data_IF_116635617603
#
_entry.id   IF_116635617603
#
_cell.length_a   1.000
_cell.length_b   1.000
_cell.length_c   1.000
_cell.angle_alpha   90.00
_cell.angle_beta   90.00
_cell.angle_gamma   90.00
#
_symmetry.space_group_name_H-M   'P 1'
#
loop_
_entity.id
_entity.type
_entity.pdbx_description
1 polymer ?
#
# COMPACT_ATOMS: atom_id res chain seq x y z
N UNK A 1 21.66 -38.61 -40.12
CA UNK A 1 20.53 -39.73 -40.65
C UNK A 1 19.65 -40.72 -39.53
N UNK A 2 18.34 -39.76 -39.30
CA UNK A 2 17.43 -38.92 -39.45
C UNK A 2 17.53 -37.76 -39.46
N UNK A 3 16.70 -36.78 -39.90
CA UNK A 3 16.42 -35.51 -39.51
C UNK A 3 14.70 -36.15 -39.86
N UNK A 4 13.94 -36.55 -38.28
CA UNK A 4 12.66 -36.75 -38.26
C UNK A 4 11.95 -35.22 -39.50
N UNK A 5 11.22 -34.98 -40.30
CA UNK A 5 10.96 -33.48 -41.08
C UNK A 5 10.07 -32.72 -39.54
N UNK A 6 9.98 -31.47 -39.62
CA UNK A 6 9.17 -30.90 -38.55
C UNK A 6 7.75 -31.28 -38.84
N UNK A 7 6.76 -31.62 -37.48
CA UNK A 7 5.11 -31.88 -37.99
C UNK A 7 4.70 -30.80 -38.62
N UNK A 8 3.92 -31.63 -39.73
CA UNK A 8 3.24 -30.87 -40.69
C UNK A 8 1.87 -30.18 -39.73
N UNK A 9 2.51 -28.51 -40.01
CA UNK A 9 0.99 -27.55 -39.30
C UNK A 9 -0.33 -28.34 -39.76
N UNK A 10 -0.77 -28.83 -40.48
CA UNK A 10 -2.03 -29.79 -41.38
C UNK A 10 -2.68 -30.63 -39.93
N UNK A 11 -1.59 -31.43 -39.18
CA UNK A 11 -1.70 -32.68 -38.40
C UNK A 11 -1.93 -32.10 -36.60
N UNK A 12 -2.54 -30.93 -36.45
CA UNK A 12 -2.10 -30.53 -34.60
C UNK A 12 -3.48 -31.21 -34.65
N UNK A 13 -3.53 -31.48 -32.76
CA UNK A 13 -4.95 -32.14 -32.00
C UNK A 13 -5.78 -31.02 -32.16
N UNK A 14 -6.78 -30.91 -32.88
CA UNK A 14 -7.99 -30.27 -32.91
C UNK A 14 -8.38 -29.43 -31.39
N UNK A 15 -8.47 -28.08 -31.16
CA UNK A 15 -8.55 -27.25 -29.77
C UNK A 15 -9.67 -25.99 -30.35
N UNK A 16 -10.45 -25.61 -29.01
CA UNK A 16 -11.04 -24.23 -29.14
C UNK A 16 -11.31 -23.71 -27.59
N UNK A 17 -11.60 -22.56 -27.75
CA UNK A 17 -11.31 -21.98 -26.60
C UNK A 17 -12.91 -21.27 -26.02
N UNK A 18 -13.26 -21.60 -24.77
CA UNK A 18 -14.07 -21.02 -23.96
C UNK A 18 -14.07 -19.64 -23.78
N UNK A 19 -14.54 -18.90 -24.82
CA UNK A 19 -14.15 -17.29 -24.91
C UNK A 19 -14.75 -16.34 -23.11
N UNK A 20 -15.77 -17.17 -22.80
CA UNK A 20 -16.12 -17.03 -20.76
C UNK A 20 -15.36 -17.14 -20.05
N UNK A 21 -14.66 -18.69 -20.33
CA UNK A 21 -13.46 -18.60 -19.68
C UNK A 21 -11.97 -17.75 -19.58
N UNK A 22 -11.90 -17.61 -20.74
CA UNK A 22 -10.67 -16.65 -21.30
C UNK A 22 -11.28 -14.88 -20.66
N UNK A 23 -12.27 -14.68 -20.50
CA UNK A 23 -12.49 -13.33 -20.02
C UNK A 23 -12.72 -13.40 -18.69
N UNK A 24 -13.01 -14.37 -17.63
CA UNK A 24 -12.73 -14.09 -16.66
C UNK A 24 -11.33 -14.52 -15.97
N UNK A 25 -10.23 -15.27 -17.28
CA UNK A 25 -8.78 -15.56 -16.37
C UNK A 25 -8.05 -13.98 -16.72
N UNK A 26 -9.19 -13.32 -17.48
CA UNK A 26 -8.11 -11.79 -17.42
C UNK A 26 -8.87 -11.30 -16.20
N UNK A 27 -10.18 -11.25 -15.99
CA UNK A 27 -10.78 -10.18 -14.93
C UNK A 27 -10.32 -10.46 -13.82
N UNK A 28 -9.39 -12.24 -13.68
CA UNK A 28 -9.01 -12.74 -12.26
C UNK A 28 -7.86 -11.72 -12.12
N UNK A 29 -7.21 -12.18 -13.46
CA UNK A 29 -5.36 -11.41 -13.33
C UNK A 29 -5.24 -9.82 -13.11
N UNK A 30 -6.58 -9.10 -13.52
CA UNK A 30 -6.85 -7.77 -12.84
C UNK A 30 -7.21 -7.49 -11.32
N UNK A 31 -8.35 -8.25 -10.91
CA UNK A 31 -8.52 -8.32 -9.55
C UNK A 31 -7.12 -8.86 -8.64
N UNK A 32 -6.49 -9.93 -8.75
CA UNK A 32 -5.44 -10.13 -8.30
C UNK A 32 -4.17 -8.96 -8.29
N UNK A 33 -3.87 -8.83 -9.56
CA UNK A 33 -2.60 -7.74 -9.49
C UNK A 33 -3.21 -6.28 -8.69
N UNK A 34 -4.74 -5.73 -9.00
CA UNK A 34 -4.84 -4.88 -7.97
C UNK A 34 -4.97 -5.05 -6.90
N UNK A 35 -4.85 -6.44 -6.07
CA UNK A 35 -4.74 -6.85 -4.74
C UNK A 35 -3.07 -6.86 -4.40
N UNK A 36 -2.41 -6.95 -5.03
CA UNK A 36 -0.86 -7.12 -5.28
C UNK A 36 -0.23 -5.85 -5.28
N UNK A 37 -0.56 -5.08 -5.87
CA UNK A 37 -0.52 -3.68 -5.65
C UNK A 37 -0.72 -2.78 -4.63
N UNK A 38 -1.94 -2.94 -4.06
CA UNK A 38 -2.52 -2.48 -2.89
C UNK A 38 -1.91 -2.70 -1.43
N UNK A 39 -1.33 -3.91 -1.78
CA UNK A 39 -0.38 -4.91 -0.49
C UNK A 39 0.72 -4.38 -0.46
N UNK A 40 1.26 -4.80 -1.59
CA UNK A 40 2.96 -4.08 -1.85
C UNK A 40 3.09 -2.35 -1.67
N UNK A 41 1.75 -1.44 -1.57
CA UNK A 41 2.01 0.06 -1.58
C UNK A 41 2.04 0.48 -0.31
N UNK A 42 1.56 -0.72 0.43
CA UNK A 42 1.73 -0.14 2.51
C UNK A 42 2.97 -0.78 2.76
N UNK A 43 3.94 -1.03 2.27
CA UNK A 43 5.24 -1.91 2.70
C UNK A 43 6.13 -0.73 3.22
N UNK A 44 6.36 0.22 2.14
CA UNK A 44 7.26 1.31 2.56
C UNK A 44 6.58 2.31 3.49
N UNK A 45 5.40 2.37 4.10
CA UNK A 45 4.95 3.05 5.04
C UNK A 45 4.76 2.38 6.72
N UNK A 46 5.32 1.09 6.60
CA UNK A 46 4.95 0.24 7.55
C UNK A 46 6.37 -0.05 8.37
N UNK A 47 7.07 0.46 9.29
CA UNK A 47 8.07 -0.06 10.23
C UNK A 47 8.05 -1.05 10.82
N UNK A 48 9.49 -1.83 10.85
CA UNK A 48 9.71 -2.85 11.72
C UNK A 48 8.64 -4.48 10.75
N UNK A 49 8.38 -5.06 11.97
CA UNK A 49 7.83 -6.69 11.56
C UNK A 49 6.86 -6.51 10.63
N UNK A 50 6.03 -5.64 11.16
CA UNK A 50 4.72 -5.37 10.27
C UNK A 50 4.75 -4.79 8.85
N UNK A 51 5.78 -4.25 8.25
CA UNK A 51 6.05 -4.43 7.03
C UNK A 51 6.12 -5.88 6.49
N UNK A 52 6.69 -6.97 6.61
CA UNK A 52 6.75 -8.07 6.66
C UNK A 52 5.62 -8.71 6.05
N UNK A 53 4.61 -8.44 6.91
CA UNK A 53 3.35 -9.09 6.92
C UNK A 53 2.25 -8.47 5.43
N UNK A 54 2.80 -7.02 5.39
CA UNK A 54 2.18 -6.45 4.06
C UNK A 54 2.87 -7.36 2.73
N UNK A 55 4.54 -8.04 3.04
CA UNK A 55 5.03 -8.05 2.03
C UNK A 55 4.32 -9.62 1.41
N UNK A 56 4.67 -10.04 2.38
CA UNK A 56 3.97 -12.00 2.23
C UNK A 56 2.33 -11.81 2.03
N UNK A 57 1.62 -11.14 2.51
CA UNK A 57 0.71 -11.07 2.01
C UNK A 57 0.20 -10.68 0.35
N UNK A 58 1.17 -9.69 0.11
CA UNK A 58 1.02 -9.21 -1.60
C UNK A 58 1.61 -10.40 -2.46
N UNK A 59 2.49 -10.81 -1.90
CA UNK A 59 3.22 -12.15 -2.61
C UNK A 59 2.54 -13.30 -2.59
N UNK A 60 1.47 -13.55 -1.69
CA UNK A 60 0.80 -14.78 -1.60
C UNK A 60 -0.67 -14.32 -2.32
N UNK A 61 -0.82 -12.94 -2.56
CA UNK A 61 -2.16 -12.75 -3.55
C UNK A 61 -1.22 -12.64 -4.48
N UNK A 62 0.11 -11.85 -5.29
CA UNK A 62 0.24 -12.11 -6.53
C UNK A 62 0.59 -13.86 -6.85
N UNK A 63 0.83 -14.42 -6.13
CA UNK A 63 1.05 -15.73 -6.92
C UNK A 63 0.05 -16.35 -6.90
N UNK A 64 -0.75 -16.81 -6.15
CA UNK A 64 -1.98 -17.06 -6.12
C UNK A 64 -3.07 -16.69 -7.22
N UNK A 65 -2.76 -15.49 -7.33
CA UNK A 65 -3.71 -14.49 -8.28
C UNK A 65 -3.24 -14.90 -10.02
N UNK A 66 -1.96 -14.68 -10.57
CA UNK A 66 -1.51 -15.65 -11.20
C UNK A 66 -1.37 -16.94 -11.75
N UNK A 67 -1.37 -17.93 -10.55
CA UNK A 67 -1.91 -19.01 -10.28
C UNK A 67 -3.10 -19.56 -11.09
N UNK A 68 -4.29 -18.95 -10.39
CA UNK A 68 -5.96 -18.80 -10.44
C UNK A 68 -5.75 -18.21 -12.31
N UNK A 69 -4.95 -17.25 -12.60
CA UNK A 69 -5.43 -16.81 -13.76
C UNK A 69 -5.13 -18.07 -15.07
N UNK A 70 -3.96 -18.64 -14.70
CA UNK A 70 -3.47 -19.55 -15.64
C UNK A 70 -3.95 -20.61 -15.78
N UNK A 71 -4.42 -21.48 -14.68
CA UNK A 71 -5.75 -22.42 -14.62
C UNK A 71 -6.79 -22.46 -15.25
N UNK A 72 -7.44 -21.02 -15.25
CA UNK A 72 -8.82 -20.76 -15.69
C UNK A 72 -8.45 -20.38 -16.70
N UNK A 73 -7.53 -20.10 -17.71
CA UNK A 73 -6.70 -19.93 -18.70
C UNK A 73 -6.47 -21.21 -19.38
N UNK A 74 -6.17 -22.21 -18.46
CA UNK A 74 -6.08 -23.73 -19.67
C UNK A 74 -7.56 -24.40 -19.26
N UNK A 75 -8.26 -24.08 -18.65
CA UNK A 75 -9.63 -25.02 -18.62
C UNK A 75 -10.38 -24.49 -19.36
N UNK A 76 -10.36 -23.05 -20.10
CA UNK A 76 -10.85 -22.55 -21.24
C UNK A 76 -10.39 -22.74 -22.56
N UNK A 77 -9.18 -24.00 -22.61
CA UNK A 77 -8.50 -24.50 -23.70
C UNK A 77 -8.79 -25.77 -24.01
N UNK A 78 -9.72 -26.16 -24.76
CA UNK A 78 -9.95 -27.54 -24.86
C UNK A 78 -9.44 -28.22 -25.80
N UNK A 79 -9.22 -29.70 -25.16
CA UNK A 79 -8.61 -30.50 -26.28
C UNK A 79 -9.90 -31.75 -26.34
N UNK A 80 -9.40 -32.77 -27.79
CA UNK A 80 -9.98 -33.28 -28.19
C UNK A 80 -10.13 -34.69 -27.35
N UNK A 81 -9.59 -34.40 -25.94
CA UNK A 81 -9.13 -36.18 -24.81
C UNK A 81 -9.11 -35.24 -23.50
N UNK A 82 -9.76 -36.18 -22.42
CA UNK A 82 -9.86 -35.68 -21.40
C UNK A 82 -8.69 -35.36 -20.97
N UNK A 83 -8.72 -34.07 -19.92
CA UNK A 83 -7.54 -33.82 -18.77
C UNK A 83 -7.29 -33.58 -17.53
N UNK A 84 -6.41 -34.14 -17.06
CA UNK A 84 -6.22 -34.15 -15.86
C UNK A 84 -4.73 -33.51 -15.88
N UNK A 85 -4.69 -33.30 -14.34
CA UNK A 85 -3.60 -32.70 -13.80
C UNK A 85 -2.68 -33.58 -12.34
N UNK A 86 -1.53 -33.40 -12.72
CA UNK A 86 -0.50 -34.06 -11.44
C UNK A 86 -0.12 -32.94 -10.74
N UNK A 87 -0.67 -33.62 -9.44
CA UNK A 87 -0.87 -32.60 -7.87
C UNK A 87 0.70 -31.95 -7.39
N UNK A 88 1.55 -33.26 -7.63
CA UNK A 88 2.80 -32.58 -6.99
C UNK A 88 3.18 -30.93 -7.98
N UNK A 89 2.69 -31.59 -9.16
CA UNK A 89 3.60 -30.58 -10.20
C UNK A 89 3.10 -29.20 -10.23
N UNK A 90 1.38 -29.22 -9.62
CA UNK A 90 0.18 -28.39 -9.94
C UNK A 90 0.83 -27.32 -8.69
N UNK A 91 0.93 -28.08 -7.57
CA UNK A 91 1.34 -27.78 -6.39
C UNK A 91 3.07 -27.03 -6.54
N UNK A 92 3.63 -27.32 -6.94
CA UNK A 92 4.99 -26.61 -6.95
C UNK A 92 5.21 -25.66 -8.36
N UNK A 93 3.99 -25.46 -8.85
CA UNK A 93 3.96 -24.14 -10.14
C UNK A 93 2.99 -23.02 -8.64
N UNK A 94 2.35 -22.80 -8.21
CA UNK A 94 1.93 -22.27 -7.06
C UNK A 94 3.11 -21.69 -6.51
N UNK A 95 3.76 -22.58 -5.60
CA UNK A 95 4.82 -22.35 -4.66
C UNK A 95 5.85 -21.23 -5.02
N UNK A 96 6.19 -21.81 -6.51
CA UNK A 96 7.29 -21.01 -7.55
C UNK A 96 6.95 -19.27 -7.67
N UNK A 97 5.28 -19.34 -8.02
CA UNK A 97 5.25 -17.67 -8.52
C UNK A 97 5.11 -17.03 -7.15
N UNK A 98 4.71 -17.94 -5.88
CA UNK A 98 4.55 -16.89 -4.74
C UNK A 98 5.71 -16.85 -4.05
N UNK A 99 7.06 -17.71 -4.15
CA UNK A 99 8.21 -17.44 -3.94
C UNK A 99 8.81 -16.10 -4.72
N UNK A 100 8.79 -16.42 -6.11
CA UNK A 100 9.40 -15.44 -7.07
C UNK A 100 8.72 -13.91 -6.80
N UNK A 101 7.30 -14.12 -6.22
CA UNK A 101 6.75 -12.71 -6.26
C UNK A 101 7.69 -11.97 -4.64
N UNK A 102 7.97 -13.35 -3.73
CA UNK A 102 7.47 -12.58 -2.40
C UNK A 102 9.26 -12.23 -2.67
N UNK A 103 10.59 -12.70 -3.04
CA UNK A 103 11.91 -12.11 -3.66
C UNK A 103 12.39 -11.07 -4.37
N UNK A 104 11.31 -11.14 -5.66
CA UNK A 104 10.85 -9.91 -6.22
C UNK A 104 10.63 -8.50 -5.90
N UNK A 105 9.78 -8.39 -4.43
CA UNK A 105 9.09 -7.44 -3.58
C UNK A 105 10.50 -7.39 -2.74
N UNK A 106 10.88 -8.16 -2.17
CA UNK A 106 11.65 -7.82 -1.15
C UNK A 106 13.04 -7.59 -1.20
N UNK A 107 13.49 -7.67 -2.31
CA UNK A 107 14.49 -7.19 -2.32
C UNK A 107 14.53 -5.50 -3.23
N UNK A 108 13.41 -4.86 -3.91
CA UNK A 108 12.83 -3.53 -3.84
C UNK A 108 12.69 -3.00 -2.58
N UNK A 109 12.20 -3.43 -1.50
CA UNK A 109 11.59 -2.70 0.03
C UNK A 109 12.98 -2.16 0.33
N UNK A 110 14.17 -2.60 0.40
CA UNK A 110 15.43 -1.66 0.67
C UNK A 110 15.52 -0.59 0.42
N UNK A 111 15.36 -0.04 -0.88
CA UNK A 111 15.49 1.52 -0.98
C UNK A 111 16.87 1.80 -1.48
N UNK A 112 17.22 1.23 -2.81
CA UNK A 112 17.22 1.88 -3.72
C UNK A 112 16.78 1.29 -4.78
N UNK A 113 16.21 2.50 -5.74
CA UNK A 113 15.62 2.39 -6.63
C UNK A 113 16.08 2.73 -7.91
N UNK A 114 17.79 2.22 -7.91
CA UNK A 114 18.67 2.14 -8.91
C UNK A 114 17.73 1.12 -10.01
N UNK A 115 18.06 1.45 -11.30
CA UNK A 115 17.28 1.18 -12.59
C UNK A 115 17.32 -0.57 -12.46
N UNK A 116 19.12 -0.93 -11.69
CA UNK A 116 19.42 -2.15 -11.41
C UNK A 116 18.89 -3.03 -10.71
N UNK A 117 18.29 -2.50 -9.44
CA UNK A 117 17.19 -3.32 -8.65
C UNK A 117 16.11 -3.43 -9.32
N UNK A 118 15.60 -2.76 -9.56
CA UNK A 118 14.14 -3.01 -10.63
C UNK A 118 13.81 -3.73 -11.85
N UNK A 119 15.30 -3.76 -12.47
CA UNK A 119 15.66 -5.20 -13.80
C UNK A 119 15.47 -6.34 -12.76
N UNK A 120 16.63 -6.70 -11.50
CA UNK A 120 16.55 -7.95 -10.98
C UNK A 120 15.35 -8.29 -10.56
N UNK A 121 14.67 -7.34 -10.15
CA UNK A 121 13.38 -7.84 -9.76
C UNK A 121 12.45 -8.26 -10.25
N UNK A 122 12.29 -7.40 -11.86
CA UNK A 122 11.84 -7.66 -12.91
C UNK A 122 12.21 -8.87 -13.52
N UNK A 123 13.03 -9.47 -13.61
CA UNK A 123 13.73 -10.73 -13.68
C UNK A 123 13.11 -11.61 -13.03
N UNK A 124 13.54 -11.66 -11.82
CA UNK A 124 13.09 -12.51 -10.62
C UNK A 124 11.57 -12.90 -11.09
N UNK A 125 10.69 -11.85 -10.85
CA UNK A 125 9.30 -11.77 -11.18
C UNK A 125 8.90 -12.89 -12.54
N UNK A 126 9.56 -12.38 -13.46
CA UNK A 126 9.08 -12.55 -14.83
C UNK A 126 9.78 -14.29 -15.39
N UNK A 127 10.99 -14.36 -14.70
CA UNK A 127 11.10 -16.11 -14.98
C UNK A 127 9.99 -16.89 -13.78
N UNK A 128 9.53 -16.74 -12.57
CA UNK A 128 9.13 -17.05 -11.64
C UNK A 128 7.63 -16.79 -12.33
N UNK A 129 7.08 -16.08 -12.67
CA UNK A 129 5.34 -16.11 -13.78
C UNK A 129 5.95 -16.84 -15.06
N UNK A 130 7.21 -17.26 -15.80
CA UNK A 130 7.20 -18.15 -16.75
C UNK A 130 7.73 -19.52 -16.31
N UNK A 131 8.32 -19.55 -15.37
CA UNK A 131 8.51 -20.74 -14.43
C UNK A 131 7.23 -21.77 -13.94
N UNK A 132 6.23 -21.17 -13.42
CA UNK A 132 4.91 -21.32 -13.34
C UNK A 132 4.18 -21.43 -14.20
N UNK A 133 3.81 -21.26 -15.52
CA UNK A 133 3.79 -21.42 -16.84
C UNK A 133 3.86 -22.62 -16.96
N UNK A 134 5.19 -22.93 -17.47
CA UNK A 134 5.64 -23.64 -18.06
C UNK A 134 5.27 -24.93 -16.93
N UNK A 135 5.46 -24.82 -15.86
CA UNK A 135 5.52 -26.16 -14.80
C UNK A 135 3.93 -26.03 -14.92
N UNK A 136 3.09 -25.46 -15.29
CA UNK A 136 1.68 -25.66 -14.94
C UNK A 136 1.46 -26.38 -15.91
N UNK A 137 1.71 -26.69 -17.11
CA UNK A 137 1.67 -26.94 -18.59
C UNK A 137 2.20 -28.34 -18.70
N UNK A 138 3.44 -28.59 -17.46
CA UNK A 138 3.79 -29.87 -17.73
C UNK A 138 3.12 -30.97 -16.69
N UNK A 139 2.45 -30.39 -15.89
CA UNK A 139 1.39 -31.22 -14.98
C UNK A 139 0.30 -32.16 -15.74
N UNK A 140 0.32 -32.23 -17.19
CA UNK A 140 -1.23 -32.54 -17.72
C UNK A 140 -0.16 -33.68 -18.54
N UNK A 141 1.05 -33.89 -18.28
CA UNK A 141 1.96 -35.18 -18.20
C UNK A 141 1.48 -35.68 -19.92
N UNK A 142 1.88 -35.38 -20.63
CA UNK A 142 1.32 -35.36 -22.13
C UNK A 142 2.60 -36.55 -22.44
N UNK A 143 1.59 -37.40 -23.71
CA UNK A 143 2.82 -38.26 -24.09
C UNK A 143 2.41 -38.50 -25.65
N UNK A 144 2.92 -37.79 -26.79
CA UNK A 144 3.94 -37.55 -26.50
C UNK A 144 4.19 -36.08 -25.95
N UNK A 145 5.35 -35.61 -25.76
CA UNK A 145 5.19 -34.54 -24.57
C UNK A 145 4.98 -33.11 -25.93
N UNK A 146 4.72 -32.27 -24.78
CA UNK A 146 4.37 -30.67 -25.57
C UNK A 146 5.18 -30.65 -26.26
N UNK A 147 5.66 -30.02 -27.37
CA UNK A 147 6.39 -29.56 -28.38
C UNK A 147 6.19 -27.93 -28.06
N UNK A 148 7.24 -26.98 -27.87
CA UNK A 148 7.56 -25.75 -27.95
C UNK A 148 8.03 -24.56 -28.95
N UNK A 149 7.96 -23.96 -29.64
CA UNK A 149 8.18 -23.00 -30.49
C UNK A 149 9.20 -22.42 -29.69
N UNK A 150 10.28 -21.84 -30.14
CA UNK A 150 11.19 -21.16 -29.36
C UNK A 150 11.07 -19.96 -29.22
N UNK A 151 10.66 -19.04 -30.02
CA UNK A 151 10.62 -17.87 -30.46
C UNK A 151 9.24 -17.22 -29.31
N UNK A 152 8.05 -17.86 -29.72
CA UNK A 152 7.22 -17.73 -29.05
C UNK A 152 7.28 -17.87 -27.21
N UNK A 153 8.22 -19.00 -27.05
CA UNK A 153 8.76 -18.66 -25.61
C UNK A 153 9.17 -17.42 -25.06
N UNK A 154 10.32 -17.03 -26.20
CA UNK A 154 11.10 -16.20 -25.73
C UNK A 154 10.36 -15.20 -25.70
N UNK A 155 9.29 -14.84 -26.82
CA UNK A 155 8.34 -13.31 -27.16
C UNK A 155 7.40 -13.67 -25.25
N UNK A 156 7.06 -14.44 -25.06
CA UNK A 156 6.26 -14.74 -23.45
C UNK A 156 6.78 -14.81 -22.61
N UNK A 157 8.06 -14.88 -22.23
CA UNK A 157 9.28 -14.69 -21.04
C UNK A 157 9.37 -13.33 -21.34
N UNK A 158 9.20 -12.56 -22.54
CA UNK A 158 9.45 -11.09 -22.51
C UNK A 158 8.81 -10.35 -22.02
N UNK A 159 7.26 -10.77 -22.31
CA UNK A 159 6.17 -10.01 -21.89
C UNK A 159 5.71 -10.20 -20.65
N UNK A 160 6.02 -11.66 -19.53
CA UNK A 160 6.24 -11.85 -18.29
C UNK A 160 7.10 -10.84 -17.67
N UNK A 161 8.67 -10.25 -18.10
CA UNK A 161 9.59 -9.82 -17.90
C UNK A 161 9.03 -8.08 -18.02
N UNK A 162 8.59 -7.60 -19.17
CA UNK A 162 7.96 -6.22 -19.06
C UNK A 162 6.84 -6.24 -18.34
N UNK A 163 5.99 -6.82 -18.18
CA UNK A 163 4.63 -6.86 -17.43
C UNK A 163 5.30 -6.53 -15.70
N UNK A 164 6.36 -7.34 -15.29
CA UNK A 164 6.70 -7.44 -13.97
C UNK A 164 7.66 -6.38 -13.65
N UNK A 165 8.46 -5.49 -14.79
CA UNK A 165 9.07 -4.06 -14.79
C UNK A 165 7.97 -3.48 -14.56
N UNK A 166 6.91 -3.14 -15.32
CA UNK A 166 5.57 -1.76 -15.01
C UNK A 166 4.91 -1.73 -13.51
N UNK A 167 4.71 -3.75 -13.31
CA UNK A 167 4.23 -3.92 -11.75
C UNK A 167 5.16 -3.00 -10.91
N UNK A 168 5.93 -3.51 -10.83
CA UNK A 168 7.30 -3.56 -9.68
C UNK A 168 7.26 -1.59 -9.80
N UNK A 169 7.75 -0.88 -10.91
CA UNK A 169 8.29 0.58 -10.75
C UNK A 169 6.82 0.91 -10.09
N UNK A 170 5.59 0.72 -10.47
CA UNK A 170 4.24 1.26 -10.38
C UNK A 170 4.25 1.09 -8.69
N UNK A 171 4.34 -0.23 -8.65
CA UNK A 171 3.79 -0.31 -6.84
C UNK A 171 4.80 0.16 -5.53
N UNK A 172 6.40 1.05 -6.11
CA UNK A 172 7.05 1.52 -5.55
C UNK A 172 7.39 3.08 -5.93
N UNK A 173 6.84 3.59 -7.04
CA UNK A 173 7.03 5.11 -7.92
C UNK A 173 5.91 5.50 -7.31
N UNK A 174 4.96 5.45 -6.52
CA UNK A 174 3.80 6.32 -6.22
C UNK A 174 4.12 6.52 -5.02
N UNK A 175 4.64 6.02 -3.89
CA UNK A 175 4.90 6.46 -2.24
C UNK A 175 4.61 7.96 -2.19
N UNK A 176 5.10 9.07 -3.08
CA UNK A 176 5.36 10.25 -2.37
C UNK A 176 3.99 10.90 -2.71
N UNK A 177 2.81 10.27 -3.09
CA UNK A 177 1.55 11.12 -2.94
C UNK A 177 0.40 10.68 -1.58
N UNK A 178 0.83 11.15 -0.56
CA UNK A 178 -0.67 11.69 0.36
C UNK A 178 -0.91 10.16 1.54
N UNK A 179 -1.83 9.96 2.11
CA UNK A 179 -2.14 8.94 2.60
C UNK A 179 -3.06 7.90 1.67
N UNK A 180 -2.10 7.01 1.63
CA UNK A 180 -1.91 5.45 0.72
C UNK A 180 -3.20 4.97 0.82
N UNK A 181 -4.22 5.75 0.06
CA UNK A 181 -5.20 5.37 -0.35
C UNK A 181 -5.23 3.64 -1.39
N UNK A 182 -6.11 2.44 -0.71
CA UNK A 182 -6.06 1.73 -1.43
C UNK A 182 -6.73 1.20 -2.77
N UNK A 183 -7.83 2.45 -2.64
CA UNK A 183 -8.14 2.53 -4.33
C UNK A 183 -7.67 3.64 -4.78
N UNK A 184 -7.31 3.90 -6.14
CA UNK A 184 -6.84 4.86 -7.01
C UNK A 184 -7.02 4.99 -8.22
N UNK A 185 -7.59 5.80 -9.20
CA UNK A 185 -7.36 5.75 -10.49
C UNK A 185 -6.45 4.99 -11.09
N UNK A 186 -4.99 5.59 -10.69
CA UNK A 186 -4.06 5.17 -11.15
C UNK A 186 -3.69 3.58 -11.55
N UNK A 187 -3.91 2.93 -10.16
CA UNK A 187 -3.73 1.49 -9.50
C UNK A 187 -4.94 0.98 -9.86
N UNK A 188 -6.16 1.10 -10.53
CA UNK A 188 -6.95 0.51 -10.96
C UNK A 188 -6.49 0.40 -12.85
N UNK A 189 -5.99 1.29 -13.34
CA UNK A 189 -5.43 1.06 -14.64
C UNK A 189 -4.29 0.71 -14.59
N UNK A 190 -3.63 0.56 -13.74
CA UNK A 190 -2.11 -0.54 -13.70
C UNK A 190 -2.36 -2.30 -13.36
N UNK A 191 -3.42 -2.06 -12.90
CA UNK A 191 -3.75 -3.30 -12.23
C UNK A 191 -4.84 -4.13 -13.34
N UNK A 192 -5.04 -2.83 -14.35
CA UNK A 192 -6.22 -3.69 -16.02
C UNK A 192 -4.34 -3.92 -16.87
N UNK A 193 -3.30 -2.63 -17.17
CA UNK A 193 -2.34 -3.08 -18.14
C UNK A 193 -1.57 -4.52 -17.46
N UNK A 194 -1.63 -4.50 -16.12
CA UNK A 194 -0.79 -5.62 -15.87
C UNK A 194 -1.39 -7.15 -15.95
N UNK A 195 -2.97 -6.96 -15.50
CA UNK A 195 -3.57 -8.22 -15.99
C UNK A 195 -3.99 -8.72 -16.90
N UNK A 196 -3.86 -7.73 -17.97
CA UNK A 196 -3.87 -7.85 -19.55
C UNK A 196 -2.45 -8.36 -20.05
N UNK A 197 -1.46 -7.83 -19.10
CA UNK A 197 -0.15 -9.10 -20.13
C UNK A 197 0.05 -9.58 -19.35
N UNK A 198 -0.57 -9.99 -17.98
CA UNK A 198 -0.11 -11.66 -17.72
C UNK A 198 -0.75 -12.45 -18.28
N UNK A 199 -2.47 -12.19 -18.31
CA UNK A 199 -2.72 -13.06 -19.58
C UNK A 199 -2.18 -13.49 -21.22
N UNK A 200 -2.00 -12.01 -21.24
CA UNK A 200 -1.26 -11.64 -22.51
C UNK A 200 -0.10 -12.70 -22.76
N UNK A 201 0.72 -12.68 -21.70
CA UNK A 201 1.90 -14.08 -21.89
C UNK A 201 1.27 -15.16 -21.85
N UNK A 202 0.28 -15.37 -20.42
CA UNK A 202 -0.51 -16.91 -20.84
C UNK A 202 -1.23 -17.49 -22.17
N UNK A 203 -1.49 -16.82 -22.99
CA UNK A 203 -1.83 -16.99 -24.39
C UNK A 203 -1.29 -16.83 -25.85
N UNK A 204 -0.11 -16.30 -25.24
CA UNK A 204 1.10 -16.23 -26.35
C UNK A 204 1.73 -17.81 -25.62
N UNK A 205 2.13 -17.85 -24.69
CA UNK A 205 2.82 -19.06 -24.19
C UNK A 205 1.70 -19.93 -24.69
N UNK A 206 0.45 -20.50 -24.73
CA UNK A 206 -0.09 -21.40 -24.92
C UNK A 206 -0.02 -21.82 -26.34
N UNK A 207 0.11 -20.16 -27.32
CA UNK A 207 0.54 -20.45 -28.56
C UNK A 207 1.37 -20.90 -28.82
N UNK A 208 2.69 -20.79 -28.55
CA UNK A 208 4.23 -21.66 -28.43
C UNK A 208 3.64 -23.36 -28.62
N UNK A 209 2.58 -23.48 -27.78
CA UNK A 209 2.69 -25.01 -27.51
C UNK A 209 1.60 -25.72 -28.69
N UNK A 210 2.76 -26.96 -29.19
CA UNK A 210 1.97 -27.46 -29.93
C UNK A 210 1.71 -29.27 -29.09
N UNK A 211 0.85 -29.73 -29.43
CA UNK A 211 0.35 -30.70 -28.98
C UNK A 211 -0.05 -32.01 -30.25
N UNK A 212 0.54 -33.25 -30.01
CA UNK A 212 0.70 -34.20 -30.88
C UNK A 212 -1.14 -34.69 -31.13
N UNK A 213 -1.46 -34.66 -32.60
CA UNK A 213 -2.91 -35.28 -32.15
C UNK A 213 -3.21 -36.84 -32.01
N UNK A 214 -1.80 -37.74 -31.96
CA UNK A 214 -1.75 -38.83 -30.63
C UNK A 214 -1.30 -38.44 -29.55
N UNK A 215 -1.40 -37.28 -28.97
CA UNK A 215 -0.63 -37.33 -27.48
C UNK A 215 -2.06 -37.85 -26.75
N UNK A 216 -1.49 -38.62 -25.94
CA UNK A 216 -2.69 -38.56 -24.85
C UNK A 216 -1.92 -37.86 -22.86
N UNK A 217 -2.93 -37.71 -22.13
CA UNK A 217 -3.33 -37.24 -21.11
C UNK A 217 -2.55 -38.22 -20.24
N UNK A 218 -1.14 -38.23 -19.61
CA UNK A 218 -0.96 -40.02 -18.66
C UNK A 218 -1.18 -38.93 -16.92
N UNK A 219 -1.20 -37.93 -16.47
CA UNK A 219 -2.14 -37.49 -15.18
C UNK A 219 -3.30 -38.30 -14.56
N UNK A 220 -2.96 -39.20 -13.18
CA UNK A 220 -4.25 -39.85 -13.19
C UNK A 220 -5.75 -38.60 -13.09
N UNK A 221 -6.42 -38.94 -13.86
CA UNK A 221 -8.14 -38.51 -13.73
C UNK A 221 -8.90 -38.68 -12.31
N UNK A 222 -8.33 -39.84 -11.40
CA UNK A 222 -9.07 -39.65 -10.27
C UNK A 222 -8.73 -38.56 -9.39
N UNK A 223 -7.24 -37.88 -9.47
CA UNK A 223 -6.68 -36.22 -8.86
C UNK A 223 -7.33 -35.52 -9.29
N UNK A 224 -6.43 -34.38 -10.08
CA UNK A 224 -7.39 -32.89 -10.51
C UNK A 224 -7.67 -33.51 -11.70
N UNK A 225 -8.71 -33.90 -12.02
CA UNK A 225 -9.59 -33.65 -13.02
C UNK A 225 -9.48 -32.16 -13.52
N UNK A 226 -10.13 -31.70 -14.74
CA UNK A 226 -10.34 -30.37 -15.01
C UNK A 226 -12.12 -29.72 -14.04
N UNK A 227 -13.01 -30.43 -13.92
CA UNK A 227 -13.75 -30.35 -12.49
C UNK A 227 -13.21 -29.51 -11.45
N UNK A 228 -12.71 -30.72 -11.20
CA UNK A 228 -11.75 -30.50 -9.64
C UNK A 228 -11.10 -29.48 -9.56
N UNK A 229 -10.10 -29.32 -10.69
CA UNK A 229 -9.51 -27.65 -10.86
C UNK A 229 -10.14 -26.43 -10.89
N UNK A 230 -11.57 -27.02 -11.31
CA UNK A 230 -12.62 -25.40 -11.32
C UNK A 230 -12.66 -24.82 -10.54
N UNK A 231 -13.14 -26.17 -9.54
CA UNK A 231 -13.71 -25.79 -8.34
C UNK A 231 -12.78 -25.28 -7.31
N UNK A 232 -11.25 -25.86 -7.29
CA UNK A 232 -10.27 -25.35 -6.34
C UNK A 232 -9.78 -24.43 -6.80
N UNK A 233 -9.47 -23.48 -8.35
CA UNK A 233 -9.56 -22.24 -8.63
C UNK A 233 -10.36 -21.66 -8.62
N UNK A 234 -11.86 -21.95 -8.40
CA UNK A 234 -13.13 -20.62 -8.45
C UNK A 234 -13.09 -20.77 -6.65
N UNK A 235 -12.59 -21.37 -5.71
CA UNK A 235 -12.47 -21.53 -4.19
C UNK A 235 -11.35 -20.92 -3.77
N UNK A 236 -10.55 -20.99 -4.34
CA UNK A 236 -9.31 -19.82 -4.37
C UNK A 236 -9.47 -19.07 -4.72
N UNK A 237 -10.27 -18.56 -5.99
CA UNK A 237 -10.45 -16.90 -6.14
C UNK A 237 -11.29 -16.40 -5.58
N UNK A 238 -12.26 -17.05 -5.06
CA UNK A 238 -13.18 -16.37 -4.23
C UNK A 238 -12.87 -16.26 -3.09
N UNK A 239 -12.15 -16.68 -2.62
CA UNK A 239 -11.45 -16.37 -1.23
C UNK A 239 -10.20 -14.87 -1.07
N UNK A 240 -9.76 -15.08 -2.37
CA UNK A 240 -8.74 -14.33 -3.11
C UNK A 240 -10.24 -12.55 -2.31
N UNK A 241 -10.72 -12.82 -3.87
CA UNK A 241 -11.84 -12.03 -4.03
C UNK A 241 -12.67 -10.90 -2.53
N UNK A 242 -13.02 -12.02 -1.30
CA UNK A 242 -13.07 -11.86 -0.14
C UNK A 242 -12.32 -11.14 0.93
N UNK A 243 -11.38 -11.56 0.69
CA UNK A 243 -10.03 -10.94 1.23
C UNK A 243 -9.70 -9.56 0.88
N UNK A 244 -9.97 -9.33 -0.49
CA UNK A 244 -9.35 -7.97 -1.12
C UNK A 244 -11.13 -7.13 -0.41
N UNK A 245 -11.92 -7.57 -0.75
CA UNK A 245 -13.33 -6.52 -0.38
C UNK A 245 -13.01 -6.01 1.12
N UNK A 246 -12.74 -7.31 2.35
CA UNK A 246 -12.71 -7.04 3.38
C UNK A 246 -11.64 -5.95 3.43
N UNK A 247 -10.29 -5.78 2.76
CA UNK A 247 -9.23 -4.62 2.87
C UNK A 247 -9.68 -3.74 2.46
N UNK A 248 -10.59 -3.78 1.21
CA UNK A 248 -10.95 -2.11 0.51
C UNK A 248 -12.12 -1.79 1.43
N UNK A 249 -12.60 -2.21 2.49
CA UNK A 249 -13.85 -2.01 3.12
C UNK A 249 -13.02 -1.47 4.36
N UNK A 250 -12.30 -2.04 4.93
CA UNK A 250 -11.52 -1.67 6.38
C UNK A 250 -10.69 -0.64 5.75
N UNK A 251 -9.99 -0.20 4.86
CA UNK A 251 -9.11 1.02 4.11
C UNK A 251 -9.84 2.24 4.03
N UNK A 252 -11.54 1.89 3.65
CA UNK A 252 -12.39 2.66 3.73
C UNK A 252 -12.89 3.44 5.11
N UNK A 253 -13.65 2.71 5.91
CA UNK A 253 -13.57 2.97 7.15
C UNK A 253 -12.28 3.53 7.75
N UNK A 254 -11.17 3.29 7.85
CA UNK A 254 -9.79 4.31 8.52
C UNK A 254 -9.60 5.32 7.63
N UNK A 255 -9.90 5.49 6.12
CA UNK A 255 -9.78 6.60 5.72
C UNK A 255 -10.64 7.57 6.39
N UNK A 256 -12.28 7.21 6.80
CA UNK A 256 -13.69 8.10 6.60
C UNK A 256 -13.01 8.62 8.77
N UNK A 257 -12.29 7.20 9.62
CA UNK A 257 -12.86 7.92 10.93
C UNK A 257 -10.99 9.04 10.79
N UNK A 258 -10.34 8.71 10.06
CA UNK A 258 -9.61 9.78 10.16
C UNK A 258 -9.64 11.14 9.76
N UNK A 259 -10.28 11.38 8.92
CA UNK A 259 -10.48 12.55 8.55
C UNK A 259 -11.90 12.46 9.45
N UNK A 260 -12.30 12.50 9.93
CA UNK A 260 -13.45 13.04 10.83
C UNK A 260 -12.51 13.52 12.01
N UNK A 261 -11.70 12.90 12.29
CA UNK A 261 -10.73 12.99 13.73
C UNK A 261 -10.24 14.18 13.14
N UNK A 262 -9.96 13.80 12.26
CA UNK A 262 -8.85 15.62 11.78
C UNK A 262 -9.80 16.69 11.69
N UNK A 263 -10.78 16.51 11.43
CA UNK A 263 -12.22 17.98 11.75
C UNK A 263 -12.03 18.05 12.86
N UNK A 264 -12.66 17.33 13.57
CA UNK A 264 -12.46 17.62 15.26
C UNK A 264 -11.48 17.80 15.87
N UNK A 265 -10.18 17.70 15.47
CA UNK A 265 -8.63 18.23 16.07
C UNK A 265 -8.54 19.71 15.64
N UNK A 266 -9.01 20.03 14.06
CA UNK A 266 -8.71 21.24 13.76
C UNK A 266 -10.10 22.22 14.53
N UNK A 267 -11.79 22.25 14.63
CA UNK A 267 -12.36 22.37 15.24
C UNK A 267 -11.89 22.32 17.06
N UNK A 268 -11.40 21.77 17.27
CA UNK A 268 -10.92 21.79 18.16
C UNK A 268 -9.78 22.95 19.02
N UNK A 269 -8.72 22.96 17.83
CA UNK A 269 -7.65 24.06 17.67
C UNK A 269 -8.27 25.24 17.49
N UNK A 270 -9.41 25.59 16.55
CA UNK A 270 -9.31 26.97 16.59
C UNK A 270 -10.25 26.84 17.96
N UNK A 271 -11.25 26.23 18.66
CA UNK A 271 -11.53 26.99 20.09
C UNK A 271 -11.05 26.84 20.63
N UNK A 272 -9.71 26.31 21.19
CA UNK A 272 -8.61 26.69 21.74
C UNK A 272 -7.53 27.91 21.59
N UNK A 273 -7.44 28.42 20.23
CA UNK A 273 -7.13 29.39 20.03
C UNK A 273 -7.88 30.80 19.69
N UNK A 274 -9.04 30.49 19.93
CA UNK A 274 -9.95 31.14 20.32
C UNK A 274 -10.03 32.06 21.64
N UNK A 275 -9.82 30.56 22.48
CA UNK A 275 -9.96 30.95 24.15
C UNK A 275 -8.77 31.52 24.98
N UNK A 276 -7.65 31.31 23.95
CA UNK A 276 -6.33 31.77 24.42
C UNK A 276 -6.63 33.39 24.04
N UNK A 277 -7.00 33.93 22.94
CA UNK A 277 -6.77 34.88 22.36
C UNK A 277 -7.81 36.13 24.10
N UNK A 278 -8.89 34.69 24.04
CA UNK A 278 -9.65 36.06 25.32
C UNK A 278 -9.26 36.19 26.46
N UNK A 279 -8.44 35.24 26.67
CA UNK A 279 -7.70 35.35 27.89
C UNK A 279 -6.46 36.06 27.79
N UNK A 280 -6.10 36.16 26.98
CA UNK A 280 -5.00 37.02 26.59
C UNK A 280 -5.32 38.60 26.53
N UNK A 281 -6.65 39.35 26.11
CA UNK A 281 -7.48 40.14 25.85
C UNK A 281 -7.93 40.56 27.39
N UNK A 282 -8.35 39.86 28.16
CA UNK A 282 -9.14 39.54 29.80
C UNK A 282 -7.74 40.15 30.16
N UNK A 283 -6.97 39.03 29.86
CA UNK A 283 -5.20 39.52 30.90
C UNK A 283 -4.72 41.17 30.65
N UNK A 284 -4.56 41.82 29.29
CA UNK A 284 -4.52 42.91 29.36
C UNK A 284 -4.96 44.16 29.70
N UNK A 285 -6.62 43.39 29.76
CA UNK A 285 -7.68 44.75 30.34
C UNK A 285 -7.29 44.77 31.69
N UNK A 286 -7.41 43.75 32.45
CA UNK A 286 -7.25 43.54 34.02
C UNK A 286 -5.38 44.26 34.75
N UNK A 287 -4.65 43.76 33.84
CA UNK A 287 -3.59 44.49 33.73
C UNK A 287 -3.72 45.98 33.76
N UNK A 288 -4.12 46.99 32.88
CA UNK A 288 -4.53 48.52 32.36
C UNK A 288 -5.16 48.61 33.68
N UNK A 289 -6.49 48.28 34.13
CA UNK A 289 -7.35 48.32 35.49
C UNK A 289 -6.43 48.70 36.49
N UNK A 290 -5.57 47.75 36.83
CA UNK A 290 -4.57 47.55 37.86
C UNK A 290 -3.74 48.76 38.09
N UNK A 291 -3.32 48.86 36.68
CA UNK A 291 -2.43 50.48 36.66
C UNK A 291 -2.96 51.47 36.16
N UNK A 292 -4.47 51.89 35.88
CA UNK A 292 -5.20 52.49 36.07
C UNK A 292 -4.92 53.01 37.59
N UNK A 293 -5.64 51.94 38.32
CA UNK A 293 -6.07 52.19 39.77
C UNK A 293 -4.53 52.76 40.75
N UNK A 294 -3.64 51.93 40.28
CA UNK A 294 -2.47 52.07 41.08
C UNK A 294 -2.11 53.53 40.93
N UNK A 295 -1.98 54.48 39.41
CA UNK A 295 -2.03 55.49 39.03
C UNK A 295 -2.75 56.90 40.09
N UNK A 296 -4.13 56.29 39.87
CA UNK A 296 -4.93 57.01 40.41
C UNK A 296 -5.04 56.81 42.23
N UNK A 297 -4.35 55.97 42.91
CA UNK A 297 -3.92 56.00 44.20
C UNK A 297 -2.60 56.67 44.53
N UNK A 298 -1.90 57.08 43.47
CA UNK A 298 -0.41 57.23 43.75
C UNK A 298 -0.65 58.97 43.42
N UNK A 299 -1.58 59.27 42.34
CA UNK A 299 -2.15 60.84 42.58
C UNK A 299 -3.02 61.16 43.86
N UNK A 300 -3.96 60.72 44.34
CA UNK A 300 -4.58 60.91 45.56
C UNK A 300 -3.08 61.13 46.78
N UNK A 301 -2.46 60.27 46.88
CA UNK A 301 -1.10 60.48 48.15
C UNK A 301 -0.45 61.23 47.60
N UNK A 302 -0.22 61.78 46.33
CA UNK A 302 0.40 63.37 46.40
C UNK A 302 -0.07 64.27 45.84
N UNK A 303 -1.27 64.28 45.95
CA UNK A 303 -2.52 65.82 45.96
C UNK A 303 -2.43 65.97 47.45
N UNK A 304 -3.04 64.85 47.85
CA UNK A 304 -3.41 65.52 49.77
C UNK A 304 -2.60 66.36 50.56
N UNK A 305 -3.37 66.86 51.28
CA UNK A 305 -3.02 67.51 52.26
C UNK A 305 -2.26 67.43 53.40
N UNK A 306 -2.41 66.41 53.79
CA UNK A 306 -2.31 65.59 54.69
C UNK A 306 -0.76 64.93 54.43
N UNK A 307 -0.12 64.81 55.71
CA UNK A 307 1.47 64.11 55.38
C UNK A 307 0.94 62.76 55.44
N UNK A 308 1.16 61.19 54.78
CA UNK A 308 1.34 60.11 55.04
C UNK A 308 2.15 59.48 54.88
N UNK A 309 2.57 58.92 55.42
CA UNK A 309 4.17 57.59 55.36
C UNK A 309 3.22 56.41 55.80
N UNK A 310 4.52 55.44 54.66
CA UNK A 310 3.59 54.22 54.52
C UNK A 310 4.89 53.61 54.42
N UNK A 311 4.90 52.48 56.05
CA UNK A 311 6.15 51.76 56.07
C UNK A 311 5.71 50.34 55.68
N UNK A 312 6.52 49.47 55.47
CA UNK A 312 6.77 47.98 55.47
C UNK A 312 6.59 47.24 56.93
N UNK A 313 6.59 46.06 57.19
CA UNK A 313 6.74 45.07 58.01
C UNK A 313 7.84 45.22 58.93
N UNK A 314 8.82 45.82 58.32
CA UNK A 314 9.99 46.07 59.06
C UNK A 314 9.83 47.45 59.43
N UNK A 315 9.06 48.15 59.71
CA UNK A 315 9.13 49.48 60.21
C UNK A 315 9.83 51.04 58.88
N UNK A 316 10.61 50.16 57.71
CA UNK A 316 11.31 51.15 56.88
C UNK A 316 10.29 52.02 55.94
N UNK A 317 10.44 53.19 55.94
CA UNK A 317 9.36 54.01 55.32
C UNK A 317 9.62 53.61 53.87
N UNK A 318 8.48 53.40 53.10
CA UNK A 318 8.36 52.98 51.51
C UNK A 318 7.52 54.04 50.81
N UNK A 319 6.56 55.19 51.33
CA UNK A 319 5.92 56.46 50.61
C UNK A 319 6.16 57.63 52.38
N UNK A 320 6.28 58.52 51.34
CA UNK A 320 6.24 59.80 51.56
C UNK A 320 6.06 60.94 50.95
N UNK A 321 4.83 61.28 51.08
CA UNK A 321 3.99 62.14 50.06
C UNK A 321 4.42 63.81 50.18
N UNK A 322 4.12 64.44 49.02
CA UNK A 322 4.43 66.05 49.40
C UNK A 322 4.36 66.44 50.72
N UNK A 323 3.33 66.67 51.00
CA UNK A 323 2.43 67.09 52.43
C UNK A 323 3.68 66.62 53.89
N UNK A 324 3.84 65.37 53.52
CA UNK A 324 4.88 64.71 54.41
C UNK A 324 6.16 65.62 54.58
N UNK A 325 6.95 66.05 53.38
CA UNK A 325 7.97 66.66 52.88
C UNK A 325 7.46 67.84 53.47
N UNK A 326 6.54 68.57 53.49
CA UNK A 326 6.59 69.92 54.06
C UNK A 326 6.52 70.25 55.89
N UNK A 327 5.72 69.14 55.56
CA UNK A 327 5.37 69.26 57.42
C UNK A 327 6.73 68.63 58.45
N UNK A 328 7.43 67.92 57.91
CA UNK A 328 8.40 67.36 58.71
C UNK A 328 9.87 67.71 57.88
N UNK A 329 9.55 68.72 56.33
CA UNK A 329 11.53 69.04 56.24
C UNK A 329 12.35 68.38 55.08
N UNK A 330 11.97 67.06 55.59
CA UNK A 330 12.76 65.78 54.63
C UNK A 330 12.19 65.63 53.45
N UNK A 331 13.24 64.97 52.40
CA UNK A 331 12.33 64.63 51.29
C UNK A 331 12.07 63.24 51.10
N UNK A 332 11.43 62.95 50.13
CA UNK A 332 10.85 61.60 49.77
C UNK A 332 12.47 60.50 49.69
N UNK A 333 13.44 61.07 48.82
CA UNK A 333 14.73 60.32 48.70
C UNK A 333 15.63 60.52 50.15
N UNK A 334 15.33 61.34 50.81
CA UNK A 334 15.90 60.88 52.17
C UNK A 334 15.38 59.91 53.22
N UNK A 335 14.16 59.87 53.21
CA UNK A 335 13.52 59.04 54.41
C UNK A 335 13.39 57.87 53.81
N UNK A 336 13.03 57.80 52.46
CA UNK A 336 12.57 56.40 51.68
C UNK A 336 13.97 55.12 52.37
N UNK A 337 13.24 54.02 52.93
CA UNK A 337 14.36 52.93 53.04
C UNK A 337 14.54 53.34 55.11
N UNK A 338 14.51 54.80 55.36
CA UNK A 338 14.68 54.63 56.68
C UNK A 338 13.90 53.96 57.75
N UNK A 339 14.27 53.32 58.76
CA UNK A 339 13.17 52.75 60.01
C UNK A 339 13.31 54.06 60.87
N UNK A 340 11.43 53.81 60.88
CA UNK A 340 10.57 54.81 61.97
C UNK A 340 11.40 54.32 63.27
#
# INVERSE_FOLDING_TARGET
MNVEPAADPLHAMNYYYDYWLVTLSVVLAILAGFTALSLAAKVPHVQGRKGWYWLMGGAVAMGVGIWSMHFVGMLAFHLSIPLAYDIPITFASIVMAIVASLFALALIRNGIHRLRTLIASGLLMGSGIAAMHYTGMAALKMSPPIQYEPMMVALSFLIAFAASLYALKLAFHNSDDGPVMMFSAKKLLSSVVMGVAISGMHYVAMGAAYFDPNAICLADPTGLDSATLAVVTASVTLLLMLGTLLLLSYDIQIARQNAILVKELQENNEVLQQRAAQLAEEMTENIRDSAERDRMLAGIIEQTSEAIITTNLDRSVVNWNPAAERMFGYSSEEMRGRKR
#
